data_IF_663039048707
#
_entry.id   IF_663039048707
#
_cell.length_a   1.000
_cell.length_b   1.000
_cell.length_c   1.000
_cell.angle_alpha   90.00
_cell.angle_beta   90.00
_cell.angle_gamma   90.00
#
_symmetry.space_group_name_H-M   'P 1'
#
loop_
_entity.id
_entity.type
_entity.pdbx_description
1 polymer ?
#
# COMPACT_ATOMS: atom_id res chain seq x y z
N UNK A 1 -16.08 -22.85 20.83
CA UNK A 1 -16.42 -24.35 19.62
C UNK A 1 -15.53 -23.77 18.75
N UNK A 2 -15.34 -23.00 17.53
CA UNK A 2 -14.50 -22.80 16.62
C UNK A 2 -12.67 -23.11 16.80
N UNK A 3 -12.51 -23.09 17.75
CA UNK A 3 -11.06 -22.91 18.28
C UNK A 3 -10.72 -24.29 19.05
N UNK A 4 -11.68 -25.23 19.69
CA UNK A 4 -11.82 -26.54 20.32
C UNK A 4 -11.48 -27.18 18.69
N UNK A 5 -12.46 -26.79 17.67
CA UNK A 5 -12.18 -27.95 16.52
C UNK A 5 -11.26 -27.68 15.68
N UNK A 6 -10.36 -26.43 15.09
CA UNK A 6 -9.09 -26.53 15.17
C UNK A 6 -8.18 -27.07 15.80
N UNK A 7 -8.46 -26.96 17.15
CA UNK A 7 -7.17 -27.13 18.16
C UNK A 7 -7.24 -29.55 17.93
N UNK A 8 -8.99 -29.81 17.51
CA UNK A 8 -8.65 -30.93 17.49
C UNK A 8 -8.17 -31.71 15.69
N UNK A 9 -8.56 -30.60 14.74
CA UNK A 9 -7.72 -31.17 13.23
C UNK A 9 -6.20 -31.13 13.67
N UNK A 10 -5.88 -29.79 14.37
CA UNK A 10 -4.26 -30.46 14.45
C UNK A 10 -4.15 -31.18 15.39
N UNK A 11 -4.78 -31.79 16.34
CA UNK A 11 -3.97 -33.13 16.95
C UNK A 11 -4.38 -34.60 16.25
N UNK A 12 -4.99 -34.20 14.91
CA UNK A 12 -5.16 -34.90 13.87
C UNK A 12 -3.83 -35.00 12.97
N UNK A 13 -3.01 -34.05 13.13
CA UNK A 13 -2.14 -33.75 12.04
C UNK A 13 -0.93 -33.94 12.93
N UNK A 14 -0.56 -34.47 14.14
CA UNK A 14 0.67 -35.09 14.44
C UNK A 14 1.70 -35.44 13.63
N UNK A 15 1.11 -36.44 12.73
CA UNK A 15 2.19 -37.31 12.04
C UNK A 15 2.59 -35.98 10.56
N UNK A 16 2.00 -35.26 10.55
CA UNK A 16 2.36 -34.20 9.60
C UNK A 16 3.66 -33.02 10.38
N UNK A 17 3.37 -32.49 11.12
CA UNK A 17 4.20 -31.81 12.20
C UNK A 17 5.66 -32.41 12.62
N UNK A 18 6.02 -33.52 11.71
CA UNK A 18 7.46 -33.66 12.02
C UNK A 18 8.49 -32.73 10.74
N UNK A 19 7.78 -32.53 9.88
CA UNK A 19 8.44 -31.69 8.80
C UNK A 19 8.57 -29.99 9.53
N UNK A 20 9.52 -29.52 9.31
CA UNK A 20 9.80 -27.84 9.55
C UNK A 20 9.06 -26.90 9.02
N UNK A 21 8.14 -27.49 7.88
CA UNK A 21 6.90 -26.84 7.29
C UNK A 21 5.64 -26.72 8.12
N UNK A 22 5.49 -27.60 8.62
CA UNK A 22 4.29 -27.92 9.60
C UNK A 22 4.81 -26.81 11.22
N UNK A 23 6.12 -27.29 11.27
CA UNK A 23 5.88 -26.28 13.07
C UNK A 23 5.72 -24.67 12.91
N UNK A 24 6.53 -24.55 11.22
CA UNK A 24 6.25 -23.01 11.18
C UNK A 24 5.50 -22.59 11.13
N UNK A 25 4.08 -23.85 10.42
CA UNK A 25 2.83 -23.32 9.53
C UNK A 25 1.85 -22.53 11.27
N UNK A 26 2.31 -23.74 11.75
CA UNK A 26 1.57 -23.93 14.20
C UNK A 26 2.18 -22.45 14.31
N UNK A 27 3.59 -22.37 14.54
CA UNK A 27 3.57 -21.14 15.05
C UNK A 27 3.38 -19.71 14.15
N UNK A 28 2.86 -19.75 12.77
CA UNK A 28 2.49 -18.40 12.87
C UNK A 28 0.72 -18.67 13.05
N UNK A 29 0.02 -19.69 13.07
CA UNK A 29 -1.47 -19.70 13.62
C UNK A 29 -1.45 -19.19 15.04
N UNK A 30 -0.73 -19.57 15.98
CA UNK A 30 -0.40 -19.01 17.73
C UNK A 30 -0.43 -17.72 17.73
N UNK A 31 0.84 -16.86 16.35
CA UNK A 31 0.95 -15.47 16.73
C UNK A 31 -0.35 -14.67 15.58
N UNK A 32 -0.53 -15.43 15.28
CA UNK A 32 -2.26 -14.51 14.45
C UNK A 32 -3.04 -14.94 15.45
N UNK A 33 -3.49 -15.68 15.87
CA UNK A 33 -4.42 -15.56 17.02
C UNK A 33 -3.95 -15.00 18.49
N UNK A 34 -2.46 -15.14 18.56
CA UNK A 34 -2.18 -14.32 19.81
C UNK A 34 -2.94 -12.50 19.43
N UNK A 35 -2.17 -12.19 18.44
CA UNK A 35 -2.89 -10.70 17.75
C UNK A 35 -3.83 -10.30 17.60
N UNK A 36 -4.92 -11.75 17.33
CA UNK A 36 -6.87 -11.34 17.84
C UNK A 36 -7.43 -11.28 19.45
N UNK A 37 -6.34 -12.59 19.97
CA UNK A 37 -6.60 -12.78 21.40
C UNK A 37 -6.36 -10.89 22.17
N UNK A 38 -5.39 -9.98 21.93
CA UNK A 38 -5.01 -9.38 22.90
C UNK A 38 -5.73 -8.09 22.90
N UNK A 39 -6.77 -8.15 22.28
CA UNK A 39 -7.78 -6.60 22.01
C UNK A 39 -7.00 -5.55 21.34
N UNK A 40 -5.75 -5.20 20.86
CA UNK A 40 -4.89 -4.04 20.10
C UNK A 40 -5.36 -3.89 19.06
N UNK A 41 -5.23 -5.29 18.58
CA UNK A 41 -5.90 -4.92 16.58
C UNK A 41 -7.18 -4.74 16.77
N UNK A 42 -8.20 -5.24 17.45
CA UNK A 42 -9.40 -4.93 17.59
C UNK A 42 -9.97 -3.51 17.44
N UNK A 43 -9.50 -2.93 18.91
CA UNK A 43 -9.31 -1.84 19.35
C UNK A 43 -8.75 -0.50 18.46
N UNK A 44 -7.52 -1.07 17.48
CA UNK A 44 -7.16 -0.19 16.46
C UNK A 44 -8.00 -0.22 15.07
N UNK A 45 -8.42 -1.04 14.89
CA UNK A 45 -9.65 -1.27 13.80
C UNK A 45 -10.98 -0.90 13.86
N UNK A 46 -11.33 -0.63 15.47
CA UNK A 46 -12.25 0.05 15.99
C UNK A 46 -12.53 1.71 15.44
N UNK A 47 -12.40 2.31 14.57
CA UNK A 47 -12.40 3.95 14.27
C UNK A 47 -13.44 4.00 14.62
N UNK A 48 -14.87 3.32 14.75
CA UNK A 48 -16.21 5.05 15.46
C UNK A 48 -15.58 5.23 16.88
N UNK A 49 -14.59 4.36 17.66
CA UNK A 49 -14.00 5.29 18.43
C UNK A 49 -13.70 6.28 18.44
N UNK A 50 -12.97 6.91 17.41
CA UNK A 50 -12.67 8.36 16.84
C UNK A 50 -14.01 9.08 17.18
N UNK A 51 -13.45 10.71 17.58
CA UNK A 51 -14.52 11.69 16.93
C UNK A 51 -14.94 11.70 15.81
N UNK A 52 -16.59 12.20 15.89
CA UNK A 52 -17.20 12.50 14.25
C UNK A 52 -16.54 13.19 13.15
N UNK A 53 -15.72 14.32 13.99
CA UNK A 53 -15.09 15.86 12.94
C UNK A 53 -13.78 14.70 12.62
N UNK A 54 -13.13 13.65 13.53
CA UNK A 54 -12.10 12.98 12.84
C UNK A 54 -12.49 12.10 11.41
N UNK A 55 -13.41 11.27 11.91
CA UNK A 55 -13.76 10.53 10.74
C UNK A 55 -14.38 10.98 9.31
N UNK A 56 -15.07 12.24 10.14
CA UNK A 56 -15.67 13.46 8.72
C UNK A 56 -14.66 13.95 8.17
N UNK A 57 -13.21 14.54 8.51
CA UNK A 57 -12.21 14.57 7.77
C UNK A 57 -11.45 13.95 7.08
N UNK A 58 -11.53 12.29 7.51
CA UNK A 58 -11.42 11.13 6.35
C UNK A 58 -11.89 11.48 5.77
N UNK A 59 -13.42 11.95 5.18
CA UNK A 59 -14.73 11.53 4.36
C UNK A 59 -15.12 10.31 4.57
N UNK A 60 -16.79 10.05 4.54
CA UNK A 60 -17.42 9.16 4.49
C UNK A 60 -17.49 8.20 3.46
N UNK A 61 -16.36 7.99 2.97
CA UNK A 61 -16.28 6.98 1.99
C UNK A 61 -15.51 5.48 2.39
N UNK A 62 -15.62 4.63 2.17
CA UNK A 62 -14.94 3.22 2.07
C UNK A 62 -13.54 3.63 2.13
N UNK A 63 -12.92 4.25 1.17
CA UNK A 63 -11.23 4.45 1.16
C UNK A 63 -10.66 5.67 2.29
N UNK A 64 -11.60 6.57 2.46
CA UNK A 64 -11.16 7.35 3.47
C UNK A 64 -11.29 6.94 5.12
N UNK A 65 -12.10 5.96 5.23
CA UNK A 65 -12.35 5.14 6.57
C UNK A 65 -11.22 4.05 6.57
N UNK A 66 -10.79 3.83 5.46
CA UNK A 66 -9.50 2.66 5.53
C UNK A 66 -8.11 3.33 5.59
N UNK A 67 -8.11 4.81 5.04
CA UNK A 67 -6.82 5.65 5.87
C UNK A 67 -6.72 6.08 7.23
N UNK A 68 -8.01 6.10 7.73
CA UNK A 68 -8.22 6.55 9.07
C UNK A 68 -7.85 5.13 10.30
N UNK A 69 -8.32 4.02 9.93
CA UNK A 69 -8.17 2.29 10.42
C UNK A 69 -6.41 2.23 9.75
N UNK A 70 -5.87 2.61 8.65
CA UNK A 70 -4.41 2.24 8.68
C UNK A 70 -3.49 3.02 9.40
N UNK A 71 -4.10 4.33 9.83
CA UNK A 71 -3.45 5.57 10.68
C UNK A 71 -3.49 4.80 12.49
N UNK A 72 -4.81 4.32 12.72
CA UNK A 72 -4.95 3.81 13.84
C UNK A 72 -4.10 3.04 14.02
N UNK A 73 -4.04 1.58 13.01
CA UNK A 73 -3.25 0.33 13.26
C UNK A 73 -1.60 0.87 13.17
N UNK A 74 -0.99 1.47 12.81
CA UNK A 74 -0.10 2.67 13.03
C UNK A 74 0.63 2.91 14.14
N UNK A 75 -0.37 3.97 14.75
CA UNK A 75 -0.59 4.30 16.26
C UNK A 75 -0.26 2.90 17.14
N UNK A 76 -1.23 1.70 16.60
CA UNK A 76 -1.13 0.90 17.55
C UNK A 76 0.62 0.02 17.64
N UNK A 77 1.34 0.59 16.65
CA UNK A 77 2.36 -0.06 16.48
C UNK A 77 2.75 -1.14 14.88
N UNK A 78 1.58 -0.95 14.44
CA UNK A 78 1.41 -1.49 13.48
C UNK A 78 2.33 -1.38 12.03
N UNK A 79 3.61 -2.37 11.79
CA UNK A 79 4.87 -1.94 11.15
C UNK A 79 4.31 -1.98 9.33
N UNK A 80 3.13 -2.40 8.98
CA UNK A 80 3.05 -2.33 7.67
C UNK A 80 1.46 -2.40 7.48
N UNK A 81 0.90 -1.72 6.93
CA UNK A 81 -0.39 -1.62 6.69
C UNK A 81 -0.25 -1.13 4.98
N UNK A 82 -1.57 -2.21 4.46
CA UNK A 82 -1.93 -1.67 3.03
C UNK A 82 -3.56 -1.32 2.84
N UNK A 83 -3.77 0.02 2.01
CA UNK A 83 -4.91 0.23 1.88
C UNK A 83 -5.02 -0.04 0.13
N UNK A 84 -6.16 -0.75 0.53
CA UNK A 84 -6.34 -0.79 -1.34
C UNK A 84 -7.21 -0.12 -1.41
N UNK A 85 -7.90 0.19 -2.60
CA UNK A 85 -8.98 1.44 -3.60
C UNK A 85 -9.45 0.33 -4.09
N UNK A 86 -10.49 -0.37 -3.59
CA UNK A 86 -11.52 -1.48 -4.78
C UNK A 86 -12.64 -1.17 -4.87
N UNK A 87 -12.92 -1.13 -6.28
CA UNK A 87 -14.36 -0.91 -6.67
C UNK A 87 -15.36 -1.51 -6.24
N UNK A 88 -15.81 -2.40 -5.62
CA UNK A 88 -16.55 -3.63 -5.23
C UNK A 88 -17.50 -3.85 -6.07
N UNK A 89 -17.44 -3.80 -7.45
CA UNK A 89 -17.97 -4.21 -8.55
C UNK A 89 -19.03 -3.08 -8.86
N UNK A 90 -18.45 -2.20 -8.52
CA UNK A 90 -18.93 -0.74 -8.94
C UNK A 90 -18.01 0.02 -9.72
N UNK A 91 -18.38 -0.57 -11.46
CA UNK A 91 -17.70 0.01 -12.33
C UNK A 91 -16.84 1.61 -12.67
N UNK A 92 -17.89 2.65 -11.95
CA UNK A 92 -17.60 3.72 -11.72
C UNK A 92 -16.56 4.12 -10.64
N UNK A 93 -16.37 3.31 -9.51
CA UNK A 93 -15.76 3.84 -8.35
C UNK A 93 -14.07 3.15 -8.92
N UNK A 94 -13.52 2.40 -9.66
CA UNK A 94 -12.26 1.64 -10.10
C UNK A 94 -11.54 2.68 -11.02
N UNK A 95 -10.40 3.18 -10.44
CA UNK A 95 -9.04 3.82 -11.38
C UNK A 95 -9.04 2.67 -12.80
N UNK A 96 -9.41 1.86 -13.33
CA UNK A 96 -9.16 1.22 -14.73
C UNK A 96 -10.07 2.46 -15.12
N UNK A 97 -9.76 3.13 -15.84
CA UNK A 97 -10.73 4.20 -16.47
C UNK A 97 -10.31 4.50 -18.27
N UNK A 98 -10.87 2.63 -18.82
CA UNK A 98 -11.02 2.42 -20.48
C UNK A 98 -12.38 3.70 -21.10
N UNK A 99 -12.83 4.02 -20.06
CA UNK A 99 -14.22 4.59 -20.60
C UNK A 99 -14.71 5.93 -19.73
N UNK A 100 -14.86 7.23 -20.18
CA UNK A 100 -15.22 8.17 -19.17
C UNK A 100 -14.16 8.40 -18.61
N UNK A 101 -12.53 8.71 -18.83
CA UNK A 101 -11.57 8.26 -18.01
C UNK A 101 -12.07 10.22 -17.30
N UNK A 102 -12.17 10.76 -18.12
CA UNK A 102 -12.03 12.71 -17.43
C UNK A 102 -13.14 12.65 -16.23
N UNK A 103 -14.45 12.20 -16.90
CA UNK A 103 -15.64 12.56 -15.73
C UNK A 103 -15.21 11.60 -14.49
N UNK A 104 -15.04 10.39 -14.50
CA UNK A 104 -14.65 9.59 -13.74
C UNK A 104 -13.65 10.20 -12.67
N UNK A 105 -12.43 10.62 -13.17
CA UNK A 105 -11.26 11.09 -12.23
C UNK A 105 -12.00 12.26 -11.65
N UNK A 106 -12.71 13.14 -12.15
CA UNK A 106 -12.58 14.74 -11.69
C UNK A 106 -14.03 14.74 -10.47
N UNK A 107 -14.94 13.73 -11.03
CA UNK A 107 -16.01 14.05 -10.47
C UNK A 107 -16.22 13.03 -9.24
N UNK A 108 -15.38 12.18 -9.23
CA UNK A 108 -15.14 10.84 -8.12
C UNK A 108 -13.97 10.34 -7.39
N UNK A 109 -13.00 9.98 -8.50
CA UNK A 109 -11.98 8.99 -8.00
C UNK A 109 -10.98 10.48 -6.87
N UNK A 110 -10.36 11.39 -7.77
CA UNK A 110 -9.56 12.36 -7.38
C UNK A 110 -10.23 13.26 -6.38
N UNK A 111 -11.30 13.49 -6.47
CA UNK A 111 -11.86 14.06 -4.66
C UNK A 111 -11.91 13.42 -3.97
N UNK A 112 -12.31 12.22 -3.60
CA UNK A 112 -12.29 11.35 -2.62
C UNK A 112 -10.98 11.22 -2.41
N UNK A 113 -9.48 10.56 -3.22
CA UNK A 113 -8.30 10.61 -3.05
C UNK A 113 -8.15 11.61 -2.57
N UNK A 114 -7.89 13.03 -3.21
CA UNK A 114 -7.23 14.09 -2.70
C UNK A 114 -7.72 14.71 -1.06
N UNK A 115 -8.89 14.19 -1.02
CA UNK A 115 -9.34 14.42 0.48
C UNK A 115 -8.93 13.32 1.45
N UNK A 116 -9.14 11.93 1.13
CA UNK A 116 -8.84 11.20 2.36
C UNK A 116 -6.89 11.38 2.34
N UNK A 117 -6.23 11.40 1.67
CA UNK A 117 -4.73 11.44 1.13
C UNK A 117 -4.12 12.47 1.90
N UNK A 118 -4.73 13.79 1.93
CA UNK A 118 -4.22 14.80 2.06
C UNK A 118 -4.52 14.90 3.72
N UNK A 119 -5.60 14.10 4.52
CA UNK A 119 -6.43 14.41 5.78
C UNK A 119 -4.76 13.37 6.17
N UNK A 120 -4.72 12.44 5.68
CA UNK A 120 -3.92 11.47 5.97
C UNK A 120 -2.74 11.89 6.50
N UNK A 121 -1.85 12.38 5.50
CA UNK A 121 -0.57 12.95 5.94
C UNK A 121 -0.40 14.08 6.83
N UNK A 122 -1.58 14.89 7.04
CA UNK A 122 -1.81 15.90 7.98
C UNK A 122 -2.10 15.13 9.41
N UNK A 123 -3.01 14.18 9.34
CA UNK A 123 -3.12 13.80 10.66
C UNK A 123 -1.85 13.42 11.37
N UNK A 124 -0.95 12.51 10.20
CA UNK A 124 0.39 11.90 10.99
C UNK A 124 1.34 12.60 11.44
N UNK A 125 0.95 14.05 10.77
CA UNK A 125 2.20 14.72 10.97
C UNK A 125 2.02 15.44 12.25
N UNK A 126 0.59 15.59 12.32
CA UNK A 126 0.09 16.40 13.91
C UNK A 126 0.02 15.42 14.96
N UNK A 127 0.26 13.83 14.63
CA UNK A 127 0.22 12.97 16.07
C UNK A 127 2.17 12.83 15.81
N UNK A 128 2.73 13.51 15.05
CA UNK A 128 4.21 12.68 15.25
C UNK A 128 5.07 11.68 14.94
N UNK A 129 3.76 11.10 14.01
CA UNK A 129 4.32 9.82 13.25
C UNK A 129 4.52 9.98 11.59
N UNK A 130 4.47 11.34 11.44
CA UNK A 130 4.69 11.31 9.89
C UNK A 130 6.53 10.81 9.33
N UNK A 131 7.22 11.09 10.04
CA UNK A 131 8.79 11.21 10.55
C UNK A 131 9.17 9.37 10.80
N UNK A 132 7.84 8.73 11.44
CA UNK A 132 8.82 7.50 11.65
C UNK A 132 7.33 6.61 10.44
N UNK A 133 7.08 7.27 9.62
CA UNK A 133 5.80 5.96 8.93
C UNK A 133 6.20 7.05 7.01
N UNK A 134 6.56 6.00 6.44
CA UNK A 134 7.00 6.21 5.22
C UNK A 134 5.49 5.68 4.29
N UNK A 135 4.84 6.49 3.99
CA UNK A 135 3.49 7.05 2.56
C UNK A 135 3.79 6.94 1.83
N UNK A 136 3.48 5.74 1.11
CA UNK A 136 2.99 5.09 -0.26
C UNK A 136 2.15 5.21 -0.90
N UNK A 137 2.08 5.99 -1.98
CA UNK A 137 0.63 5.86 -2.93
C UNK A 137 1.69 5.23 -4.72
N UNK A 138 0.99 4.03 -4.63
CA UNK A 138 2.01 3.11 -5.92
C UNK A 138 0.21 3.03 -7.01
N UNK A 139 0.77 2.48 -8.00
CA UNK A 139 0.02 1.80 -9.21
C UNK A 139 0.99 1.16 -9.75
N UNK A 140 0.31 0.07 -10.70
CA UNK A 140 1.37 -1.15 -11.45
C UNK A 140 1.35 -0.26 -12.89
N UNK A 141 1.08 0.81 -13.12
CA UNK A 141 1.03 1.49 -14.41
C UNK A 141 0.46 2.54 -14.41
N UNK A 142 0.82 3.36 -15.58
CA UNK A 142 -0.21 4.75 -16.12
C UNK A 142 -1.30 4.27 -17.07
N UNK A 143 -1.49 5.52 -17.94
CA UNK A 143 -2.45 5.52 -18.57
C UNK A 143 -1.97 5.91 -20.13
N UNK A 144 -2.24 5.15 -21.10
CA UNK A 144 -2.00 6.08 -22.33
C UNK A 144 -1.83 7.28 -23.07
N UNK A 145 -0.90 8.46 -23.71
CA UNK A 145 -1.08 9.34 -24.08
C UNK A 145 -1.94 9.63 -24.92
N UNK A 146 -2.13 8.63 -25.77
CA UNK A 146 -3.28 8.65 -26.74
C UNK A 146 -4.61 8.26 -25.96
N UNK A 147 -5.90 8.92 -26.28
CA UNK A 147 -7.29 9.11 -26.03
C UNK A 147 -8.00 8.17 -26.84
N UNK A 148 -8.78 7.29 -26.18
CA UNK A 148 -9.49 6.33 -27.08
C UNK A 148 -10.25 7.04 -27.16
N UNK A 149 -11.59 7.73 -28.41
CA UNK A 149 -13.15 8.16 -28.27
C UNK A 149 -14.03 6.74 -28.47
N UNK A 150 -14.17 6.91 -27.26
CA UNK A 150 -15.85 6.50 -27.19
C UNK A 150 -17.31 6.87 -27.40
N UNK A 151 -18.16 6.35 -27.92
CA UNK A 151 -20.01 6.82 -27.45
C UNK A 151 -19.39 7.03 -25.89
N UNK A 152 -19.13 5.82 -25.25
CA UNK A 152 -18.92 6.40 -23.47
C UNK A 152 -18.18 7.01 -22.61
N UNK A 153 -17.44 8.37 -23.68
CA UNK A 153 -16.97 9.14 -23.47
C UNK A 153 -15.62 8.55 -23.44
N UNK A 154 -14.52 9.08 -23.40
CA UNK A 154 -12.65 9.31 -23.71
C UNK A 154 -12.98 8.52 -23.09
N UNK A 155 -11.58 7.41 -23.25
CA UNK A 155 -11.00 6.76 -22.53
C UNK A 155 -9.20 6.64 -22.52
N UNK A 156 -8.63 5.88 -21.69
CA UNK A 156 -6.87 5.54 -22.19
C UNK A 156 -6.82 4.22 -21.06
N UNK A 157 -6.41 3.38 -22.12
CA UNK A 157 -5.70 2.58 -21.60
C UNK A 157 -4.50 2.18 -20.83
N UNK A 158 -4.13 0.95 -20.08
CA UNK A 158 -2.51 0.44 -19.75
C UNK A 158 -1.40 1.41 -20.56
N UNK A 159 -0.81 1.76 -19.88
CA UNK A 159 0.42 2.43 -20.02
C UNK A 159 1.83 2.18 -19.43
N UNK A 160 2.90 0.82 -19.13
CA UNK A 160 3.77 0.68 -18.31
C UNK A 160 4.90 1.45 -18.49
N UNK A 161 5.37 2.46 -19.58
CA UNK A 161 6.48 3.37 -19.89
C UNK A 161 6.49 3.84 -19.08
N UNK A 162 5.58 5.17 -18.37
CA UNK A 162 5.58 6.19 -17.73
C UNK A 162 4.03 6.72 -16.90
N UNK A 163 4.03 6.57 -15.33
CA UNK A 163 3.05 7.16 -14.50
C UNK A 163 4.19 7.59 -13.57
N UNK A 164 2.98 8.28 -12.47
CA UNK A 164 3.53 9.07 -11.30
C UNK A 164 3.18 8.32 -9.86
N UNK A 165 3.71 8.49 -9.11
CA UNK A 165 3.50 7.91 -7.52
C UNK A 165 3.46 9.07 -6.55
N UNK A 166 3.02 9.17 -5.94
CA UNK A 166 3.09 9.85 -4.49
C UNK A 166 3.97 8.97 -3.16
N UNK A 167 4.70 10.09 -2.25
CA UNK A 167 5.45 9.42 -1.47
C UNK A 167 5.60 10.66 -0.10
N UNK A 168 5.28 10.26 0.75
CA UNK A 168 5.57 11.34 2.00
C UNK A 168 5.99 10.69 3.57
N UNK A 169 6.73 11.48 3.94
CA UNK A 169 7.18 11.00 5.68
C UNK A 169 8.18 10.11 5.07
N UNK A 170 8.76 9.55 6.50
CA UNK A 170 10.07 8.16 6.66
C UNK A 170 11.44 8.68 6.22
N UNK A 171 11.58 9.91 6.28
CA UNK A 171 12.96 10.64 5.90
C UNK A 171 12.90 10.51 4.16
N UNK A 172 11.82 10.93 3.76
CA UNK A 172 11.87 11.27 2.28
C UNK A 172 11.98 12.86 2.31
N UNK A 173 12.74 13.17 1.01
CA UNK A 173 12.59 14.97 0.61
C UNK A 173 11.69 15.35 0.52
N UNK A 174 10.84 16.30 1.21
CA UNK A 174 10.00 16.82 0.65
C UNK A 174 9.50 18.23 0.21
N UNK A 175 8.07 18.00 -0.39
CA UNK A 175 8.12 19.48 -1.46
C UNK A 175 8.88 19.27 -3.15
N UNK A 176 9.76 17.72 -3.11
CA UNK A 176 10.20 17.52 -4.58
C UNK A 176 9.06 16.82 -5.73
N UNK A 177 9.67 17.24 -6.67
CA UNK A 177 9.35 16.68 -8.06
C UNK A 177 10.71 15.91 -8.68
N UNK A 178 10.41 14.81 -8.72
CA UNK A 178 11.58 13.79 -9.42
C UNK A 178 11.15 12.85 -10.66
N UNK A 179 12.03 13.14 -11.55
CA UNK A 179 11.71 12.62 -12.77
C UNK A 179 11.14 13.60 -13.76
N UNK A 180 10.79 13.50 -15.47
CA UNK A 180 9.94 14.13 -16.18
C UNK A 180 9.92 12.90 -17.32
N UNK A 181 8.77 13.05 -17.50
CA UNK A 181 8.44 12.53 -19.05
C UNK A 181 8.48 13.47 -19.93
N UNK A 182 8.42 12.97 -20.95
CA UNK A 182 8.40 13.89 -22.60
C UNK A 182 7.19 14.59 -22.66
N UNK A 183 7.03 15.29 -23.87
CA UNK A 183 5.66 16.62 -23.88
C UNK A 183 4.49 15.44 -23.85
N UNK A 184 4.52 14.57 -24.52
CA UNK A 184 3.39 13.75 -24.76
C UNK A 184 2.86 12.88 -23.20
N UNK A 185 4.09 12.78 -22.23
CA UNK A 185 4.08 11.63 -21.24
C UNK A 185 3.72 10.20 -21.53
N UNK A 186 4.52 9.77 -22.96
CA UNK A 186 4.54 8.45 -23.08
C UNK A 186 5.71 7.93 -22.86
N UNK A 187 6.85 8.68 -22.15
CA UNK A 187 8.02 7.93 -21.79
C UNK A 187 8.64 8.69 -20.45
N UNK A 188 9.60 8.43 -20.08
CA UNK A 188 10.59 8.84 -19.07
C UNK A 188 11.59 9.28 -19.37
N UNK A 189 12.02 10.78 -19.47
CA UNK A 189 13.27 11.04 -19.97
C UNK A 189 14.23 11.43 -19.19
N UNK A 190 13.95 11.98 -18.23
CA UNK A 190 14.67 12.17 -17.10
C UNK A 190 14.84 11.42 -16.11
N UNK A 191 15.92 11.20 -15.11
CA UNK A 191 15.53 10.31 -13.59
C UNK A 191 14.76 9.25 -13.30
N UNK A 192 14.40 8.05 -14.18
CA UNK A 192 13.73 6.94 -14.38
C UNK A 192 13.90 6.49 -12.82
N UNK A 193 13.02 6.10 -12.25
CA UNK A 193 12.68 5.69 -11.11
C UNK A 193 11.99 4.32 -11.62
N UNK A 194 12.47 2.96 -11.58
CA UNK A 194 12.04 1.97 -11.33
C UNK A 194 10.98 1.38 -10.30
N UNK A 195 9.83 0.65 -9.82
CA UNK A 195 9.34 -0.36 -9.06
C UNK A 195 10.46 -0.78 -8.49
N UNK A 196 11.49 -1.47 -8.91
CA UNK A 196 12.37 -2.04 -7.34
C UNK A 196 12.92 -1.39 -7.29
N UNK A 197 13.26 0.34 -7.46
CA UNK A 197 14.24 0.93 -6.79
C UNK A 197 13.50 1.40 -5.73
N UNK A 198 12.37 1.59 -6.18
CA UNK A 198 11.35 2.33 -4.74
C UNK A 198 11.58 1.02 -4.14
N UNK A 199 11.16 -0.19 -4.20
CA UNK A 199 11.48 -1.32 -2.83
C UNK A 199 12.46 -1.15 -2.40
N UNK A 200 13.87 -1.19 -2.94
CA UNK A 200 14.95 -0.92 -2.11
C UNK A 200 15.27 0.74 -1.92
N UNK A 201 14.74 1.50 -2.00
CA UNK A 201 14.58 2.87 -1.21
C UNK A 201 13.73 2.34 -0.18
N UNK A 202 12.36 1.99 0.25
CA UNK A 202 12.01 1.89 0.92
C UNK A 202 12.10 0.97 2.13
N UNK A 203 13.05 -1.04 1.25
CA UNK A 203 13.64 -1.17 2.27
C UNK A 203 14.95 -0.43 3.22
N UNK A 204 15.68 0.52 2.68
CA UNK A 204 16.64 1.01 3.26
C UNK A 204 16.18 1.92 4.20
N UNK A 205 15.24 2.62 3.67
CA UNK A 205 14.62 3.58 4.65
C UNK A 205 13.91 2.56 6.34
N UNK A 206 13.32 1.38 6.08
CA UNK A 206 13.09 0.32 6.99
C UNK A 206 14.52 -0.12 7.72
N UNK A 207 15.48 0.09 7.55
CA UNK A 207 16.78 0.18 8.17
C UNK A 207 17.20 -1.38 7.56
N UNK A 208 16.65 -1.88 6.52
CA UNK A 208 17.14 -3.08 5.78
C UNK A 208 18.69 -2.75 4.83
N UNK A 209 19.41 -3.60 5.37
CA UNK A 209 20.31 -3.90 3.76
C UNK A 209 20.58 -3.92 2.50
N UNK A 210 20.08 -3.00 1.59
CA UNK A 210 20.26 -3.35 0.21
C UNK A 210 20.85 -4.43 -0.50
N UNK A 211 21.61 -4.82 0.37
CA UNK A 211 22.52 -6.12 -0.43
C UNK A 211 21.78 -7.45 0.45
N UNK A 212 20.82 -7.51 1.53
CA UNK A 212 20.41 -8.87 2.42
C UNK A 212 19.66 -9.07 0.83
N UNK A 213 19.75 -10.55 1.21
CA UNK A 213 19.27 -11.62 0.58
C UNK A 213 18.33 -12.98 1.01
N UNK A 214 17.39 -13.23 1.00
CA UNK A 214 16.70 -14.37 1.22
C UNK A 214 16.79 -15.80 0.37
N UNK A 215 16.50 -16.82 0.88
CA UNK A 215 16.46 -18.18 0.43
C UNK A 215 15.42 -18.37 -0.53
N UNK A 216 15.61 -18.62 -1.93
CA UNK A 216 13.96 -19.35 -2.05
C UNK A 216 13.54 -20.68 -1.97
N UNK A 217 12.97 -21.65 -2.25
CA UNK A 217 12.08 -22.55 -2.20
C UNK A 217 13.17 -23.85 -2.51
N UNK A 218 14.44 -23.81 -3.48
CA UNK A 218 15.69 -24.45 -3.71
C UNK A 218 16.56 -24.26 -3.00
N UNK A 219 17.01 -23.23 -2.17
CA UNK A 219 17.81 -22.54 -0.91
C UNK A 219 18.86 -21.57 -1.25
N UNK A 220 18.87 -21.25 -3.34
CA UNK A 220 19.11 -20.33 -3.35
C UNK A 220 19.08 -18.55 -3.37
N UNK A 221 20.27 -17.90 -2.71
CA UNK A 221 19.77 -16.89 -2.23
C UNK A 221 19.73 -15.70 -3.14
N UNK A 222 18.38 -15.05 -3.09
CA UNK A 222 17.63 -14.38 -3.69
C UNK A 222 18.55 -12.66 -3.20
N UNK A 223 18.41 -11.59 -4.07
CA UNK A 223 18.48 -10.18 -3.73
C UNK A 223 17.02 -9.97 -3.34
N UNK A 224 16.70 -9.53 -2.20
CA UNK A 224 15.25 -9.25 -1.21
C UNK A 224 14.56 -8.20 -2.11
N UNK A 225 15.47 -7.11 -2.98
CA UNK A 225 14.63 -5.71 -3.43
C UNK A 225 15.23 -6.60 -5.10
N UNK A 226 15.91 -7.42 -5.49
CA UNK A 226 15.92 -7.55 -7.06
C UNK A 226 17.39 -7.02 -7.64
N UNK A 227 17.20 -6.37 -8.48
CA UNK A 227 18.29 -5.52 -9.07
C UNK A 227 18.03 -4.18 -8.96
N UNK A 228 16.97 -3.86 -7.62
CA UNK A 228 16.60 -2.48 -7.42
C UNK A 228 17.97 -2.00 -6.81
N UNK A 229 17.92 -0.09 -6.87
CA UNK A 229 18.90 0.54 -6.27
C UNK A 229 18.30 1.69 -5.64
N UNK A 230 18.71 2.25 -4.47
CA UNK A 230 18.10 3.21 -3.37
C UNK A 230 18.26 4.66 -4.39
N UNK A 231 17.72 5.28 -4.10
CA UNK A 231 17.43 6.24 -4.98
C UNK A 231 18.23 7.97 -3.80
N UNK A 232 19.14 8.08 -3.83
CA UNK A 232 19.14 9.26 -3.15
C UNK A 232 18.51 10.15 -3.45
N UNK A 233 18.19 10.37 -4.64
CA UNK A 233 17.08 11.86 -5.11
C UNK A 233 16.12 11.53 -4.44
N UNK A 234 15.26 10.90 -3.88
CA UNK A 234 14.24 10.25 -3.16
C UNK A 234 14.09 10.56 -0.99
N UNK A 235 15.59 10.38 -0.91
CA UNK A 235 16.09 11.17 0.37
C UNK A 235 16.45 12.77 0.59
N UNK A 236 15.92 12.81 2.22
CA UNK A 236 15.49 14.25 2.68
C UNK A 236 17.14 14.16 3.48
#
# INVERSE_FOLDING_TARGET
>A
LRRGLLDQLSQGRIDLDRHERGAAFSLQQQQAFGLLSTGTLSDALDYTAEPAAVREAYGMTLFGQSCLAARRLIEAGGRFVTVFWDAYGLNAGSWDTHHNHYGRLKEFLLPVFDHAFSTLILDLEQRGLLDETLVLVLSEHGRTPQIDSKPAGAGRHHWSRAYSQVYAGGGLARGTVIGRTDRHAGDVEATPISPKDILATAFHLLGFDPDTTVPDPEGRPLPLTGTGRVRPELLG
#
